data_IF_912716646226
#
_entry.id   IF_912716646226
#
_cell.length_a   1.000
_cell.length_b   1.000
_cell.length_c   1.000
_cell.angle_alpha   90.00
_cell.angle_beta   90.00
_cell.angle_gamma   90.00
#
_symmetry.space_group_name_H-M   'P 1'
#
loop_
_entity.id
_entity.type
_entity.pdbx_description
1 polymer ?
#
# COMPACT_ATOMS: atom_id res chain seq x y z
N UNK A 1 -22.81 11.98 -11.51
CA UNK A 1 -22.13 11.46 -10.47
C UNK A 1 -20.29 11.18 -10.76
N UNK A 2 -19.87 12.32 -10.88
CA UNK A 2 -18.77 11.81 -11.47
C UNK A 2 -17.25 11.98 -10.17
N UNK A 3 -16.47 11.02 -10.44
CA UNK A 3 -15.04 10.71 -9.80
C UNK A 3 -15.12 9.05 -9.51
N UNK A 4 -13.95 9.09 -9.71
CA UNK A 4 -13.52 7.23 -9.77
C UNK A 4 -13.78 6.63 -8.38
N UNK A 5 -13.95 5.47 -8.68
CA UNK A 5 -14.50 4.17 -7.35
C UNK A 5 -13.31 4.11 -6.67
N UNK A 6 -13.12 4.15 -5.28
CA UNK A 6 -11.89 3.76 -4.46
C UNK A 6 -11.16 2.66 -5.05
N UNK A 7 -11.37 1.43 -5.37
CA UNK A 7 -10.47 0.43 -5.98
C UNK A 7 -9.95 0.90 -7.50
N UNK A 8 -10.64 1.60 -8.49
CA UNK A 8 -10.12 2.69 -9.28
C UNK A 8 -9.06 3.14 -9.03
N UNK A 9 -8.88 4.26 -7.89
CA UNK A 9 -7.72 5.49 -7.82
C UNK A 9 -6.78 4.32 -6.81
N UNK A 10 -7.14 3.34 -6.00
CA UNK A 10 -5.96 2.46 -5.74
C UNK A 10 -5.47 1.68 -7.07
N UNK A 11 -5.95 1.16 -8.04
CA UNK A 11 -5.57 0.62 -9.17
C UNK A 11 -4.88 1.50 -10.06
N UNK A 12 -5.22 3.16 -10.13
CA UNK A 12 -3.82 4.28 -10.63
C UNK A 12 -3.36 4.03 -10.15
N UNK A 13 -2.65 4.55 -8.64
CA UNK A 13 -1.45 4.46 -7.86
C UNK A 13 -0.85 3.74 -7.81
N UNK A 14 -0.89 2.27 -7.81
CA UNK A 14 -0.35 0.69 -8.24
C UNK A 14 -0.17 1.24 -9.90
N UNK A 15 -0.78 1.84 -10.71
CA UNK A 15 -0.10 1.58 -12.06
C UNK A 15 1.17 2.88 -12.08
N UNK A 16 0.84 3.54 -12.03
CA UNK A 16 2.22 4.90 -11.82
C UNK A 16 3.20 3.92 -10.77
N UNK A 17 2.81 3.67 -9.48
CA UNK A 17 4.15 2.83 -8.96
C UNK A 17 4.64 1.94 -9.59
N UNK A 18 3.87 1.35 -10.19
CA UNK A 18 4.22 0.24 -12.07
C UNK A 18 5.39 0.61 -12.45
N UNK A 19 4.49 1.78 -13.16
CA UNK A 19 5.36 2.46 -14.09
C UNK A 19 6.72 3.10 -13.90
N UNK A 20 6.36 4.07 -12.93
CA UNK A 20 8.01 4.64 -11.85
C UNK A 20 8.82 3.71 -11.67
N UNK A 21 8.31 2.14 -11.22
CA UNK A 21 9.41 1.42 -11.15
C UNK A 21 10.22 0.83 -12.26
N UNK A 22 8.92 0.49 -13.54
CA UNK A 22 10.20 0.52 -14.82
C UNK A 22 11.01 1.39 -15.14
N UNK A 23 10.77 2.70 -15.14
CA UNK A 23 11.31 3.68 -15.55
C UNK A 23 12.57 3.68 -14.55
N UNK A 24 12.72 3.23 -13.42
CA UNK A 24 13.59 3.52 -12.69
C UNK A 24 14.87 2.05 -12.51
N UNK A 25 14.22 1.04 -13.49
CA UNK A 25 14.71 -0.13 -13.58
C UNK A 25 15.57 -0.10 -14.78
N UNK A 26 15.00 0.71 -15.55
CA UNK A 26 15.52 1.21 -16.99
C UNK A 26 16.69 1.90 -16.86
N UNK A 27 16.98 3.20 -16.23
CA UNK A 27 17.45 4.66 -16.21
C UNK A 27 18.67 4.08 -14.62
N UNK A 28 18.38 3.31 -14.03
CA UNK A 28 19.60 3.08 -12.56
C UNK A 28 20.63 2.89 -13.17
N UNK A 29 20.53 1.21 -13.95
CA UNK A 29 22.11 0.96 -14.29
C UNK A 29 23.30 1.99 -15.20
N UNK A 30 22.65 3.21 -16.16
CA UNK A 30 23.40 3.57 -16.51
C UNK A 30 23.84 4.90 -15.59
N UNK A 31 23.00 5.15 -14.58
CA UNK A 31 22.73 6.42 -13.82
C UNK A 31 24.16 5.92 -12.72
N UNK A 32 23.49 4.70 -12.09
CA UNK A 32 24.50 4.22 -10.84
C UNK A 32 26.20 3.96 -11.23
N UNK A 33 26.29 3.17 -12.87
CA UNK A 33 27.33 3.04 -12.97
C UNK A 33 28.49 4.26 -13.24
N UNK A 34 28.05 5.42 -14.00
CA UNK A 34 28.58 6.58 -14.42
C UNK A 34 28.79 6.93 -13.08
N UNK A 35 27.94 7.13 -12.01
CA UNK A 35 28.07 7.69 -10.87
C UNK A 35 29.00 7.10 -9.76
N UNK A 36 28.70 5.96 -9.58
CA UNK A 36 28.91 4.87 -8.62
C UNK A 36 30.17 4.02 -8.98
N UNK A 37 30.37 3.58 -10.39
CA UNK A 37 30.78 2.48 -10.70
C UNK A 37 29.95 1.19 -11.13
N UNK A 38 29.14 0.67 -10.69
CA UNK A 38 28.63 -0.21 -10.08
C UNK A 38 26.86 0.09 -10.78
N UNK A 39 26.00 -0.74 -10.62
CA UNK A 39 24.46 -0.89 -10.80
C UNK A 39 24.46 -1.50 -9.51
N UNK A 40 22.81 -1.61 -9.23
CA UNK A 40 22.29 -2.19 -8.19
C UNK A 40 22.35 -3.46 -8.13
N UNK A 41 22.59 -4.59 -7.53
CA UNK A 41 22.76 -6.33 -7.66
C UNK A 41 21.20 -6.59 -7.96
N UNK A 42 21.36 -7.65 -8.77
CA UNK A 42 20.03 -8.26 -9.32
C UNK A 42 19.11 -8.91 -8.29
N UNK A 43 19.91 -9.25 -7.20
CA UNK A 43 18.80 -9.96 -6.16
C UNK A 43 18.11 -8.62 -5.49
N UNK A 44 18.80 -7.40 -5.19
CA UNK A 44 17.63 -6.39 -4.86
C UNK A 44 17.24 -6.30 -5.69
N UNK A 45 17.17 -5.82 -7.17
CA UNK A 45 16.01 -5.22 -8.15
C UNK A 45 14.73 -6.50 -7.98
N UNK A 46 14.96 -7.91 -7.79
CA UNK A 46 14.32 -8.84 -7.66
C UNK A 46 13.20 -8.48 -6.60
N UNK A 47 13.68 -8.19 -5.31
CA UNK A 47 13.29 -7.84 -4.35
C UNK A 47 12.44 -7.06 -4.32
N UNK A 48 12.94 -5.50 -4.99
CA UNK A 48 11.78 -4.67 -5.47
C UNK A 48 10.93 -4.81 -6.25
N UNK A 49 10.94 -5.86 -7.31
CA UNK A 49 9.93 -6.18 -7.93
C UNK A 49 9.21 -6.67 -7.52
N UNK A 50 9.05 -7.85 -6.43
CA UNK A 50 8.39 -8.65 -5.39
C UNK A 50 7.74 -8.24 -4.89
N UNK A 51 8.04 -6.71 -4.40
CA UNK A 51 7.53 -6.07 -3.13
C UNK A 51 6.63 -5.10 -3.64
N UNK A 52 6.29 -5.24 -5.07
CA UNK A 52 5.66 -3.59 -6.19
C UNK A 52 4.75 -5.08 -6.47
N UNK A 53 4.94 -6.27 -6.75
CA UNK A 53 3.83 -7.12 -7.39
C UNK A 53 3.02 -7.61 -5.88
N UNK A 54 3.03 -7.60 -5.05
CA UNK A 54 2.29 -7.92 -3.69
C UNK A 54 1.56 -6.43 -3.38
N UNK A 55 1.72 -5.40 -3.91
CA UNK A 55 0.58 -4.42 -3.52
C UNK A 55 -0.42 -4.91 -4.40
N UNK A 56 -0.27 -5.97 -5.95
CA UNK A 56 -1.49 -6.03 -6.64
C UNK A 56 -2.62 -6.65 -5.75
N UNK A 57 -2.41 -7.57 -4.46
CA UNK A 57 -3.43 -8.07 -3.74
C UNK A 57 -4.45 -7.30 -3.22
N UNK A 58 -4.69 -5.67 -3.26
CA UNK A 58 -5.66 -5.20 -2.77
C UNK A 58 -6.73 -5.17 -3.77
N UNK A 59 -6.69 -5.81 -5.03
CA UNK A 59 -7.29 -6.44 -6.10
C UNK A 59 -8.06 -7.27 -5.81
N UNK A 60 -7.95 -8.32 -4.87
CA UNK A 60 -8.87 -9.46 -4.47
C UNK A 60 -9.80 -8.94 -2.83
N UNK A 61 -10.56 -9.31 -3.84
CA UNK A 61 -12.14 -8.99 -3.31
C UNK A 61 -12.18 -9.87 -1.56
N UNK A 62 -11.65 -9.41 -0.44
CA UNK A 62 -11.91 -9.72 0.95
C UNK A 62 -10.56 -8.62 1.38
N UNK A 63 -11.56 -8.57 3.16
CA UNK A 63 -10.89 -7.41 3.78
C UNK A 63 -9.85 -8.34 4.52
N UNK A 64 -9.55 -9.51 4.60
CA UNK A 64 -8.58 -9.91 5.14
C UNK A 64 -7.40 -9.54 4.64
N UNK A 65 -7.39 -9.62 3.63
CA UNK A 65 -5.95 -9.93 2.15
C UNK A 65 -5.71 -7.92 2.38
N UNK A 66 -6.70 -6.95 2.87
CA UNK A 66 -6.08 -5.92 2.54
C UNK A 66 -5.45 -5.71 4.04
N UNK A 67 -5.22 -6.36 5.29
CA UNK A 67 -3.98 -6.22 6.56
C UNK A 67 -2.61 -6.48 5.85
N UNK A 68 -2.84 -7.35 4.87
CA UNK A 68 -1.49 -7.91 4.13
C UNK A 68 -0.96 -6.63 3.01
N UNK A 69 -2.31 -6.18 2.49
CA UNK A 69 -1.46 -4.97 1.63
C UNK A 69 -1.36 -3.96 2.43
N UNK A 70 -1.65 -3.21 4.07
CA UNK A 70 -1.17 -2.42 4.53
C UNK A 70 0.18 -2.78 4.93
N UNK A 71 0.49 -3.92 5.20
CA UNK A 71 1.75 -4.77 5.64
C UNK A 71 2.59 -4.84 4.88
N UNK A 72 2.29 -5.41 3.54
CA UNK A 72 3.31 -5.21 2.14
C UNK A 72 3.54 -4.11 1.79
N UNK A 73 3.12 -3.04 1.74
CA UNK A 73 2.89 -1.57 2.00
C UNK A 73 3.89 -0.95 2.59
N UNK A 74 3.89 -1.06 4.17
CA UNK A 74 4.75 -0.61 5.16
C UNK A 74 6.09 -1.40 4.69
N UNK A 75 6.14 -2.66 4.39
CA UNK A 75 7.36 -3.40 3.77
C UNK A 75 8.50 -2.79 2.79
N UNK A 76 7.38 -2.28 1.73
CA UNK A 76 7.68 -1.61 0.80
C UNK A 76 8.24 -0.31 0.73
N UNK A 77 7.42 0.40 1.47
CA UNK A 77 8.08 2.03 1.79
C UNK A 77 9.49 1.98 2.83
N UNK A 78 9.63 1.14 3.57
CA UNK A 78 11.33 1.18 4.45
C UNK A 78 12.27 0.40 3.38
N UNK A 79 11.76 -0.54 2.97
CA UNK A 79 12.45 -0.92 1.87
C UNK A 79 13.35 -0.43 1.07
N UNK A 80 12.20 0.32 0.29
CA UNK A 80 12.85 1.08 -0.58
C UNK A 80 13.47 2.65 -0.23
N UNK A 81 13.41 3.19 0.82
CA UNK A 81 13.43 4.09 1.29
C UNK A 81 15.17 4.05 2.54
N UNK A 82 15.01 2.51 2.46
CA UNK A 82 16.24 2.61 2.93
C UNK A 82 17.36 2.25 1.77
N UNK A 83 16.78 1.91 0.26
CA UNK A 83 17.53 1.68 -0.86
C UNK A 83 17.96 3.29 -1.34
N UNK A 84 17.03 3.85 -1.14
CA UNK A 84 17.14 5.42 -1.77
C UNK A 84 18.36 6.43 -0.95
N UNK A 85 18.29 6.29 0.26
CA UNK A 85 19.24 6.68 1.56
C UNK A 85 20.53 5.92 1.52
N UNK A 86 20.70 5.06 1.04
CA UNK A 86 22.20 4.20 1.25
C UNK A 86 22.86 4.38 -0.40
N UNK A 87 21.95 4.56 -1.25
CA UNK A 87 22.57 5.34 -2.31
C UNK A 87 23.20 6.69 -2.33
N UNK A 88 21.64 7.73 -1.66
CA UNK A 88 22.50 8.93 -1.52
C UNK A 88 23.42 8.90 -0.81
N UNK A 89 23.62 8.23 0.38
CA UNK A 89 24.91 8.65 1.68
C UNK A 89 26.15 7.93 0.61
N UNK A 90 25.48 6.67 -0.32
CA UNK A 90 27.14 6.41 -0.90
C UNK A 90 27.65 7.44 -1.87
N UNK A 91 26.83 8.17 -2.78
CA UNK A 91 26.89 9.30 -3.37
C UNK A 91 27.44 10.35 -2.88
N UNK A 92 27.18 10.68 -1.90
CA UNK A 92 27.50 11.91 -1.04
C UNK A 92 29.21 11.63 -0.78
N UNK A 93 28.98 10.83 -0.10
CA UNK A 93 30.38 10.12 0.49
C UNK A 93 31.63 10.08 -0.83
N UNK A 94 31.36 9.38 -2.03
CA UNK A 94 31.89 9.03 -2.98
C UNK A 94 32.10 10.65 -3.59
N UNK A 95 31.47 11.50 -3.41
CA UNK A 95 31.66 13.14 -3.66
C UNK A 95 32.53 13.67 -2.55
N UNK A 96 33.08 13.54 -1.97
CA UNK A 96 33.98 14.08 -0.91
C UNK A 96 34.99 13.51 -1.46
N UNK A 97 35.40 12.30 -1.80
CA UNK A 97 36.66 11.70 -1.55
C UNK A 97 37.57 11.90 -3.69
N UNK A 98 36.42 12.40 -4.25
CA UNK A 98 36.54 12.85 -5.60
C UNK A 98 37.28 14.05 -5.88
N UNK A 99 38.42 14.25 -6.47
CA UNK A 99 39.29 15.74 -6.73
C UNK A 99 38.82 16.81 -6.93
N UNK A 100 39.05 17.97 -6.49
CA UNK A 100 38.38 19.33 -6.72
C UNK A 100 38.72 19.58 -8.35
N UNK A 101 39.11 19.34 -9.19
CA UNK A 101 39.74 19.51 -10.58
C UNK A 101 38.29 18.53 -11.21
N UNK A 102 38.36 17.19 -10.99
CA UNK A 102 37.15 16.75 -11.69
C UNK A 102 36.06 16.85 -11.63
N UNK A 103 35.32 17.30 -10.37
CA UNK A 103 34.57 18.22 -9.61
C UNK A 103 33.88 19.29 -10.95
N UNK A 104 34.72 19.77 -11.22
CA UNK A 104 34.78 21.12 -11.70
C UNK A 104 34.42 21.09 -13.47
N UNK A 105 34.73 19.78 -14.03
CA UNK A 105 34.60 19.47 -15.40
C UNK A 105 33.35 18.42 -15.65
N UNK A 106 33.22 17.98 -14.52
CA UNK A 106 32.00 17.14 -14.90
C UNK A 106 30.27 17.01 -13.90
N UNK A 107 30.49 18.45 -13.60
CA UNK A 107 29.89 18.77 -12.54
C UNK A 107 28.24 19.01 -13.07
N UNK A 108 28.00 19.38 -14.28
CA UNK A 108 26.71 19.47 -14.90
C UNK A 108 25.94 18.75 -15.22
N UNK A 109 26.43 17.65 -16.08
CA UNK A 109 25.65 16.59 -16.59
C UNK A 109 24.52 15.36 -15.51
N UNK A 110 26.41 14.69 -14.97
CA UNK A 110 26.09 13.30 -14.32
C UNK A 110 25.04 13.78 -13.24
N UNK A 111 25.39 14.93 -12.30
CA UNK A 111 24.88 15.42 -11.44
C UNK A 111 23.02 15.20 -11.41
N UNK A 112 22.88 15.98 -12.60
CA UNK A 112 21.75 16.02 -12.79
C UNK A 112 20.76 15.18 -13.72
N UNK A 113 21.57 13.65 -14.04
CA UNK A 113 20.78 12.54 -14.10
C UNK A 113 20.45 11.57 -12.89
N UNK A 114 21.34 11.52 -11.93
CA UNK A 114 21.85 11.55 -10.84
C UNK A 114 20.54 12.32 -9.78
N UNK A 115 20.22 13.36 -9.86
CA UNK A 115 19.47 13.55 -9.15
C UNK A 115 17.64 13.39 -9.43
N UNK A 116 17.24 13.83 -11.26
CA UNK A 116 16.17 13.23 -11.68
C UNK A 116 15.91 11.52 -11.36
N UNK A 117 16.77 10.58 -10.86
CA UNK A 117 16.89 9.15 -10.53
C UNK A 117 16.59 9.52 -9.27
N UNK A 118 17.10 10.15 -8.45
CA UNK A 118 16.38 10.49 -7.23
C UNK A 118 15.18 10.71 -6.81
N UNK A 119 14.86 11.70 -7.84
CA UNK A 119 13.60 12.53 -8.04
C UNK A 119 12.31 11.34 -8.29
N UNK A 120 12.53 10.41 -9.30
CA UNK A 120 11.79 9.14 -9.90
C UNK A 120 11.86 8.55 -8.85
N UNK A 121 12.47 8.06 -7.62
CA UNK A 121 12.61 7.14 -6.18
C UNK A 121 11.69 7.75 -5.53
N UNK A 122 12.04 9.00 -5.20
CA UNK A 122 10.92 9.63 -4.47
C UNK A 122 9.98 9.93 -4.92
N UNK A 123 9.37 10.05 -5.98
CA UNK A 123 8.00 10.58 -6.38
C UNK A 123 7.28 8.44 -6.31
N UNK A 124 7.86 7.51 -6.19
CA UNK A 124 7.88 6.30 -6.57
C UNK A 124 7.20 6.02 -5.17
N UNK A 125 8.16 6.34 -3.90
CA UNK A 125 8.05 6.30 -2.44
C UNK A 125 6.29 7.01 -2.35
N UNK A 126 6.45 8.49 -2.43
CA UNK A 126 5.00 9.28 -2.28
C UNK A 126 4.19 8.42 -2.71
N UNK A 127 3.60 7.92 -3.81
CA UNK A 127 2.57 7.73 -4.18
C UNK A 127 2.31 6.40 -3.27
N UNK A 128 2.91 5.55 -2.27
CA UNK A 128 2.78 4.54 -1.48
C UNK A 128 1.71 5.48 -0.18
N UNK A 129 1.84 7.03 0.31
CA UNK A 129 1.17 7.65 0.99
C UNK A 129 -0.45 7.24 0.82
N UNK A 130 -0.96 8.45 -0.93
CA UNK A 130 -2.35 7.86 -1.44
C UNK A 130 -2.77 6.43 -1.56
N UNK A 131 -1.29 5.66 -1.89
CA UNK A 131 -2.12 4.37 -1.97
C UNK A 131 -2.52 3.50 -0.61
N UNK A 132 -1.99 3.50 0.00
CA UNK A 132 -2.24 2.84 1.45
C UNK A 132 -3.52 3.67 2.37
N UNK A 133 -4.06 4.65 1.69
CA UNK A 133 -5.26 5.79 2.07
C UNK A 133 -5.99 4.94 1.40
N UNK A 134 -6.21 4.88 0.40
CA UNK A 134 -7.30 4.30 -0.72
C UNK A 134 -7.55 2.75 0.06
N UNK A 135 -6.42 2.54 0.17
CA UNK A 135 -6.43 0.93 0.81
C UNK A 135 -7.14 0.74 2.21
N UNK A 136 -6.95 1.51 3.10
CA UNK A 136 -7.57 1.62 4.27
C UNK A 136 -9.05 2.24 4.54
N UNK A 137 -9.81 3.00 3.04
CA UNK A 137 -10.97 3.29 2.90
C UNK A 137 -11.24 1.60 2.60
N UNK A 138 -11.15 1.19 1.45
CA UNK A 138 -11.41 -0.10 0.69
C UNK A 138 -11.58 -1.31 1.77
N UNK A 139 -10.45 -0.59 3.00
CA UNK A 139 -10.99 -2.14 3.76
C UNK A 139 -12.13 -1.53 4.84
N UNK A 140 -12.68 -0.35 5.19
CA UNK A 140 -13.67 -0.30 5.97
C UNK A 140 -14.87 -0.29 5.32
N UNK A 141 -14.65 -0.68 3.27
CA UNK A 141 -15.91 -0.63 3.02
C UNK A 141 -15.66 -2.14 2.53
N UNK A 142 -14.81 -2.32 2.31
CA UNK A 142 -14.83 -4.39 2.31
C UNK A 142 -15.68 -4.98 3.43
N UNK A 143 -15.09 -4.43 4.97
CA UNK A 143 -15.64 -5.12 5.88
C UNK A 143 -17.28 -4.45 6.54
N UNK A 144 -17.53 -3.75 5.76
CA UNK A 144 -19.25 -3.87 5.84
C UNK A 144 -19.72 -4.82 4.31
N UNK A 145 -19.26 -5.50 3.98
CA UNK A 145 -19.81 -6.34 2.56
C UNK A 145 -19.89 -5.67 1.29
N UNK A 146 -19.15 -4.59 1.33
CA UNK A 146 -19.02 -3.57 -0.56
C UNK A 146 -17.38 -4.01 -0.85
N UNK A 147 -18.13 -4.06 -2.06
CA UNK A 147 -16.78 -4.20 -2.84
C UNK A 147 -15.73 -3.43 -3.48
N UNK A 148 -16.28 -1.87 -3.47
CA UNK A 148 -14.83 -0.69 -3.51
C UNK A 148 -15.42 -0.17 -4.92
N UNK A 149 -15.82 -1.28 -5.61
CA UNK A 149 -15.26 -1.06 -7.29
C UNK A 149 -17.06 0.06 -7.65
N UNK A 150 -18.15 -0.46 -7.30
CA UNK A 150 -19.21 -0.01 -7.56
C UNK A 150 -19.17 1.79 -6.45
N UNK A 151 -19.71 2.72 -7.71
CA UNK A 151 -19.90 4.08 -6.79
C UNK A 151 -21.35 4.07 -6.29
N UNK A 152 -20.94 4.24 -4.83
CA UNK A 152 -22.62 3.73 -3.13
C UNK A 152 -22.08 4.73 -2.94
N UNK A 153 -22.79 5.95 -2.40
CA UNK A 153 -23.18 6.62 -1.51
C UNK A 153 -23.02 5.76 0.01
N UNK A 154 -22.65 6.20 0.93
CA UNK A 154 -22.61 5.75 2.04
C UNK A 154 -24.04 5.81 2.92
N UNK A 155 -25.01 6.58 2.68
CA UNK A 155 -26.02 6.60 2.52
C UNK A 155 -27.22 4.68 2.12
N UNK A 156 -26.92 5.19 0.76
CA UNK A 156 -27.58 3.86 -0.22
C UNK A 156 -26.84 2.41 0.49
N UNK A 157 -25.68 3.16 1.05
CA UNK A 157 -24.80 1.18 1.55
C UNK A 157 -25.70 0.94 3.01
N UNK A 158 -26.04 1.69 3.91
CA UNK A 158 -26.72 1.77 5.16
C UNK A 158 -27.74 1.04 4.83
N UNK A 159 -28.74 1.80 4.17
CA UNK A 159 -30.40 1.56 3.97
C UNK A 159 -30.23 0.09 3.17
N UNK A 160 -29.14 -0.34 2.20
CA UNK A 160 -29.07 -1.78 1.98
C UNK A 160 -28.76 -2.50 3.32
N UNK A 161 -27.63 -2.48 4.26
CA UNK A 161 -27.40 -3.44 4.47
C UNK A 161 -28.58 -3.39 6.54
N UNK A 162 -29.03 -2.03 7.08
CA UNK A 162 -29.91 -2.00 7.64
C UNK A 162 -31.01 -3.13 8.02
N UNK A 163 -31.81 -3.69 6.87
CA UNK A 163 -32.54 -4.87 7.18
C UNK A 163 -31.43 -5.98 7.47
N UNK A 164 -30.19 -6.29 7.00
CA UNK A 164 -29.66 -7.57 7.28
C UNK A 164 -29.15 -7.98 9.13
N UNK A 165 -28.88 -6.38 9.41
CA UNK A 165 -28.16 -6.51 11.10
C UNK A 165 -29.63 -6.33 11.88
N UNK A 166 -31.19 -5.64 11.44
CA UNK A 166 -31.89 -5.61 12.31
C UNK A 166 -32.67 -7.42 12.55
N UNK A 167 -32.21 -7.92 11.19
CA UNK A 167 -32.85 -9.71 11.41
C UNK A 167 -31.47 -10.33 12.24
N UNK A 168 -30.55 -9.79 11.90
CA UNK A 168 -29.34 -10.76 12.91
C UNK A 168 -29.49 -10.02 14.39
N UNK A 169 -29.88 -8.93 14.92
CA UNK A 169 -29.99 -8.78 15.75
C UNK A 169 -32.02 -9.36 16.67
N UNK A 170 -32.20 -9.22 16.10
CA UNK A 170 -33.62 -10.09 15.92
C UNK A 170 -33.56 -11.56 16.54
N UNK A 171 -32.57 -12.31 15.84
CA UNK A 171 -31.91 -13.58 15.96
C UNK A 171 -31.23 -13.55 17.52
N UNK A 172 -30.44 -12.70 17.18
CA UNK A 172 -29.60 -12.53 19.02
C UNK A 172 -30.78 -12.51 19.66
N UNK A 173 -31.52 -11.64 19.62
CA UNK A 173 -32.86 -11.46 20.75
C UNK A 173 -33.38 -12.51 21.19
N UNK A 174 -34.23 -13.38 20.57
CA UNK A 174 -34.83 -14.80 20.31
C UNK A 174 -33.69 -15.65 21.26
N UNK A 175 -32.42 -16.13 20.98
CA UNK A 175 -31.41 -17.03 21.31
C UNK A 175 -31.49 -16.21 22.70
N UNK A 176 -31.35 -15.11 22.98
CA UNK A 176 -31.00 -14.46 24.53
C UNK A 176 -32.04 -15.07 25.04
N UNK A 177 -33.46 -14.39 24.64
CA UNK A 177 -34.90 -14.69 25.32
C UNK A 177 -34.26 -16.36 25.50
N UNK A 178 -34.24 -16.74 24.49
CA UNK A 178 -34.82 -18.85 24.90
C UNK A 178 -33.80 -19.22 25.91
N UNK A 179 -32.56 -18.74 25.90
CA UNK A 179 -31.41 -18.68 27.21
C UNK A 179 -32.09 -19.11 28.26
N UNK A 180 -32.74 -17.17 28.24
CA UNK A 180 -32.68 -16.83 29.93
C UNK A 180 -34.58 -17.45 30.54
N UNK A 181 -35.07 -18.01 29.41
CA UNK A 181 -36.09 -18.80 30.06
C UNK A 181 -35.99 -20.39 30.15
N UNK A 182 -34.78 -20.98 29.69
CA UNK A 182 -34.16 -22.21 30.15
C UNK A 182 -33.56 -21.94 31.37
N UNK A 183 -32.64 -21.15 31.40
CA UNK A 183 -31.86 -20.76 33.03
C UNK A 183 -33.26 -20.46 34.29
N UNK A 184 -34.18 -20.07 34.01
CA UNK A 184 -34.92 -19.49 34.57
C UNK A 184 -36.17 -20.81 35.51
N UNK A 185 -36.55 -21.68 34.42
CA UNK A 185 -37.01 -22.69 34.64
C UNK A 185 -35.89 -23.88 35.49
N UNK A 186 -34.90 -23.77 34.90
CA UNK A 186 -34.08 -24.67 35.70
C UNK A 186 -33.42 -23.91 37.15
N UNK A 187 -34.05 -22.77 37.53
CA UNK A 187 -33.55 -22.28 39.12
C UNK A 187 -34.54 -22.58 39.86
N UNK A 188 -36.18 -22.71 39.12
CA UNK A 188 -37.28 -22.99 39.70
C UNK A 188 -37.12 -24.36 40.24
N UNK A 189 -36.45 -25.07 39.63
CA UNK A 189 -36.99 -26.73 39.49
C UNK A 189 -35.82 -26.98 40.61
N UNK A 190 -34.98 -26.68 41.08
CA UNK A 190 -33.67 -26.79 41.93
C UNK A 190 -34.15 -26.29 43.56
N UNK A 191 -35.49 -25.57 43.72
CA UNK A 191 -35.83 -24.95 44.46
C UNK A 191 -37.23 -26.08 45.67
N UNK A 192 -36.93 -27.35 45.13
CA UNK A 192 -37.60 -28.21 45.75
C UNK A 192 -36.91 -29.44 46.76
#
# INVERSE_FOLDING_TARGET
MFGLSISMCSLVCLLLITILFGITWYIEPPILVDVIGFSLPLAVKIASLASTLLLYMVLLDSPGIIYFVILSSFFYFITHSMLLGGIIQFYLRYREYERPLTRLLDFNQVDQRFLGFILVCFLRIILCFPYVYYALILFVIRKNEGSGWKKMSAVEHEVTILPKKIEELKERQNFIMKKYYKNSFETLGKSE
#
